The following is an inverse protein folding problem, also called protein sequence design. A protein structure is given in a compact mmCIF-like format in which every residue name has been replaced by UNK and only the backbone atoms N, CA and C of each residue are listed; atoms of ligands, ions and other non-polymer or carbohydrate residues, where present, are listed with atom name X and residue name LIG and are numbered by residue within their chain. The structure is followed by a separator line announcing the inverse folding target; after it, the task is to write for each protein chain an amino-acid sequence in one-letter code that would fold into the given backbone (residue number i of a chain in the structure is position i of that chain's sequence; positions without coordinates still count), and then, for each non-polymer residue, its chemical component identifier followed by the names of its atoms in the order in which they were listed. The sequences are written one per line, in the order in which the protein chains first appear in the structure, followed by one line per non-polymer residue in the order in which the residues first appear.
data_IF_558039161265
#
_entry.id   IF_558039161265
#
_cell.length_a   1.000
_cell.length_b   1.000
_cell.length_c   1.000
_cell.angle_alpha   90.00
_cell.angle_beta   90.00
_cell.angle_gamma   90.00
#
_symmetry.space_group_name_H-M   'P 1'
#
loop_
_entity.id
_entity.type
_entity.pdbx_description
1 polymer ?
#
# COMPACT_ATOMS: atom_id res chain seq x y z
N UNK A 1 -0.70 3.19 9.99
CA UNK A 1 -2.05 3.63 10.94
C UNK A 1 -1.45 4.17 12.44
N UNK A 2 -0.28 3.64 13.32
CA UNK A 2 -0.74 3.86 14.57
C UNK A 2 -0.02 5.74 14.19
N UNK A 3 0.34 6.12 13.58
CA UNK A 3 0.57 7.64 12.88
C UNK A 3 -0.45 8.33 12.95
N UNK A 4 -1.33 8.09 12.01
CA UNK A 4 -2.74 8.51 11.97
C UNK A 4 -3.27 8.32 13.55
N UNK A 5 -3.41 7.53 13.88
CA UNK A 5 -4.55 6.72 15.13
C UNK A 5 -4.01 8.06 15.92
N UNK A 6 -2.64 8.44 16.11
CA UNK A 6 -1.90 9.20 17.37
C UNK A 6 -2.24 10.62 17.01
N UNK A 7 -2.17 11.44 15.91
CA UNK A 7 -2.41 12.70 14.98
C UNK A 7 -3.82 12.82 15.32
N UNK A 8 -4.73 11.97 15.35
CA UNK A 8 -6.11 12.26 14.88
C UNK A 8 -6.52 11.77 16.28
N UNK A 9 -6.48 11.20 16.98
CA UNK A 9 -6.79 10.29 18.55
C UNK A 9 -7.88 9.68 18.35
N UNK A 10 -7.32 8.45 17.07
CA UNK A 10 -8.45 7.30 17.01
C UNK A 10 -8.01 6.34 17.29
N UNK A 11 -8.65 5.47 17.97
CA UNK A 11 -8.76 3.68 18.45
C UNK A 11 -8.83 3.20 17.23
N UNK A 12 -8.24 1.52 17.22
CA UNK A 12 -8.52 1.45 15.76
C UNK A 12 -8.12 -0.38 16.61
N UNK A 13 -8.63 -1.13 15.84
CA UNK A 13 -7.96 -2.79 15.65
C UNK A 13 -7.70 -3.16 14.24
N UNK A 14 -6.70 -3.96 14.51
CA UNK A 14 -6.57 -4.94 12.95
C UNK A 14 -7.36 -6.11 12.69
N UNK A 15 -8.03 -6.16 11.63
CA UNK A 15 -8.90 -7.17 11.49
C UNK A 15 -8.19 -7.93 9.93
N UNK A 16 -7.31 -9.11 10.02
CA UNK A 16 -6.87 -10.00 8.58
C UNK A 16 -8.63 -10.59 7.69
N UNK A 17 -8.44 -9.25 6.60
CA UNK A 17 -9.38 -10.39 5.73
C UNK A 17 -8.57 -11.69 4.76
N UNK A 18 -9.65 -12.80 5.15
CA UNK A 18 -9.16 -14.14 4.75
C UNK A 18 -9.34 -14.23 3.30
N UNK A 19 -8.59 -13.66 2.19
CA UNK A 19 -8.65 -13.18 0.98
C UNK A 19 -7.92 -14.44 0.28
N UNK A 20 -7.63 -15.10 -0.85
CA UNK A 20 -7.05 -15.44 -2.01
C UNK A 20 -6.49 -14.35 -2.75
N UNK A 21 -5.56 -13.38 -2.29
CA UNK A 21 -5.50 -12.06 -3.20
C UNK A 21 -4.51 -12.54 -4.63
N UNK A 22 -3.98 -13.63 -4.46
CA UNK A 22 -3.80 -13.95 -5.82
C UNK A 22 -5.03 -14.60 -7.17
N UNK A 23 -5.92 -14.73 -6.85
CA UNK A 23 -7.32 -14.96 -7.08
C UNK A 23 -7.76 -13.83 -8.18
N UNK A 24 -6.85 -12.61 -7.41
CA UNK A 24 -7.88 -11.15 -7.60
C UNK A 24 -6.68 -10.51 -8.89
N UNK A 25 -7.02 -10.79 -10.06
CA UNK A 25 -5.85 -9.69 -11.01
C UNK A 25 -6.91 -8.76 -11.94
N UNK A 26 -6.01 -8.21 -12.09
CA UNK A 26 -6.21 -7.10 -13.31
C UNK A 26 -4.96 -6.54 -13.86
N UNK A 27 -5.02 -6.63 -15.02
CA UNK A 27 -3.66 -5.69 -15.67
C UNK A 27 -3.32 -4.40 -15.45
N UNK A 28 -4.77 -3.81 -15.23
CA UNK A 28 -4.32 -2.00 -14.98
C UNK A 28 -4.20 -1.96 -12.87
N UNK A 29 -3.24 -1.29 -12.53
CA UNK A 29 -2.69 -1.58 -11.70
C UNK A 29 -3.81 -0.71 -10.53
N UNK A 30 -4.47 0.50 -11.16
CA UNK A 30 -5.67 1.38 -10.22
C UNK A 30 -7.02 0.20 -10.42
N UNK A 31 -7.24 -0.40 -11.36
CA UNK A 31 -7.79 -1.41 -11.28
C UNK A 31 -8.02 -2.78 -9.87
N UNK A 32 -6.81 -3.01 -10.12
CA UNK A 32 -6.53 -4.28 -9.41
C UNK A 32 -6.18 -3.81 -7.63
N UNK A 33 -6.07 -2.69 -7.03
CA UNK A 33 -5.79 -2.41 -5.99
C UNK A 33 -6.66 -2.38 -5.58
N UNK A 34 -7.94 -1.10 -6.20
CA UNK A 34 -9.50 -1.25 -6.04
C UNK A 34 -9.94 -2.29 -5.60
N UNK A 35 -9.64 -3.52 -6.76
CA UNK A 35 -10.54 -4.85 -6.59
C UNK A 35 -10.23 -5.18 -5.04
N UNK A 36 -9.02 -5.12 -5.19
CA UNK A 36 -8.29 -6.06 -3.93
C UNK A 36 -8.72 -4.89 -2.20
N UNK A 37 -9.02 -4.00 -2.02
CA UNK A 37 -9.47 -3.03 -1.36
C UNK A 37 -11.11 -3.55 -0.61
N UNK A 38 -11.53 -3.42 -2.28
CA UNK A 38 -13.13 -3.90 -1.95
C UNK A 38 -13.32 -5.57 -1.56
N UNK A 39 -12.74 -5.89 -2.10
CA UNK A 39 -12.20 -7.64 -1.38
C UNK A 39 -12.34 -7.52 0.26
N UNK A 40 -11.08 -7.11 0.70
CA UNK A 40 -10.72 -6.65 2.00
C UNK A 40 -11.64 -6.32 2.77
N UNK A 41 -12.79 -5.64 2.12
CA UNK A 41 -13.84 -4.45 3.03
C UNK A 41 -14.70 -5.95 2.83
N UNK A 42 -15.06 -6.49 1.86
CA UNK A 42 -16.36 -7.38 1.43
C UNK A 42 -15.98 -8.72 3.00
N UNK A 43 -14.93 -9.29 2.85
CA UNK A 43 -14.44 -10.27 3.70
C UNK A 43 -14.19 -9.79 5.09
N UNK A 44 -14.12 -8.77 5.68
CA UNK A 44 -13.87 -7.97 6.79
C UNK A 44 -15.33 -7.99 7.39
N UNK A 45 -15.99 -7.09 6.29
CA UNK A 45 -17.43 -7.31 6.71
C UNK A 45 -18.34 -8.02 6.92
N UNK A 46 -18.35 -9.40 6.41
CA UNK A 46 -18.92 -10.49 6.85
C UNK A 46 -18.39 -11.11 7.98
N UNK A 47 -17.34 -10.94 8.28
CA UNK A 47 -16.44 -11.54 9.49
C UNK A 47 -16.93 -10.58 11.00
N UNK A 48 -17.40 -9.41 10.45
CA UNK A 48 -17.35 -8.50 11.44
C UNK A 48 -18.69 -8.70 11.98
N UNK A 49 -19.90 -8.91 11.10
CA UNK A 49 -21.43 -9.40 10.98
C UNK A 49 -21.67 -10.82 11.59
N UNK A 50 -20.78 -11.55 11.75
CA UNK A 50 -20.96 -12.98 12.06
C UNK A 50 -20.17 -12.89 13.42
N UNK A 51 -20.07 -12.00 13.79
CA UNK A 51 -19.30 -10.96 15.60
C UNK A 51 -20.29 -10.66 15.98
N UNK A 52 -21.72 -10.39 15.42
CA UNK A 52 -22.17 -9.12 15.57
C UNK A 52 -21.97 -7.88 16.35
N UNK A 53 -20.69 -6.85 15.44
CA UNK A 53 -19.93 -6.10 15.23
C UNK A 53 -21.48 -5.62 14.18
N UNK A 54 -22.28 -4.15 14.32
CA UNK A 54 -22.85 -3.67 13.68
C UNK A 54 -22.49 -2.26 13.63
N UNK A 55 -21.61 -1.29 14.10
CA UNK A 55 -21.55 -0.05 14.42
C UNK A 55 -19.55 -0.31 14.31
N UNK A 56 -19.20 1.27 13.70
CA UNK A 56 -17.81 1.51 13.24
C UNK A 56 -17.46 1.49 11.80
N UNK A 57 -16.17 1.68 11.58
CA UNK A 57 -15.68 2.60 10.37
C UNK A 57 -14.57 1.60 10.30
N UNK A 58 -14.79 0.96 8.79
CA UNK A 58 -13.78 -0.28 8.55
C UNK A 58 -12.58 0.99 7.06
N UNK A 59 -11.58 0.89 7.81
CA UNK A 59 -10.37 1.05 6.55
C UNK A 59 -10.11 -0.05 6.17
N UNK A 60 -9.88 0.02 4.35
CA UNK A 60 -9.23 -1.29 3.95
C UNK A 60 -8.43 -0.39 2.90
N UNK A 61 -7.11 -1.01 2.62
CA UNK A 61 -6.40 -0.64 1.33
C UNK A 61 -5.88 -1.78 0.95
N UNK A 62 -4.96 -1.42 -0.12
CA UNK A 62 -4.24 -2.61 -1.14
C UNK A 62 -3.13 -1.39 -1.87
N UNK A 63 -1.96 -2.09 -2.37
CA UNK A 63 -0.67 -1.02 -3.01
C UNK A 63 0.09 -2.44 -3.76
N UNK A 64 0.23 -1.48 -5.11
CA UNK A 64 1.06 -2.41 -5.95
C UNK A 64 2.50 -1.21 -6.10
N UNK A 65 3.72 -1.76 -6.31
CA UNK A 65 4.83 -1.38 -7.12
C UNK A 65 4.32 -1.33 -8.46
N UNK A 66 4.66 -0.35 -9.13
CA UNK A 66 4.84 0.00 -10.50
C UNK A 66 5.36 0.83 -11.27
N UNK A 67 6.68 0.07 -12.25
CA UNK A 67 7.82 0.28 -12.84
C UNK A 67 7.55 0.06 -14.49
N UNK A 68 7.23 1.33 -15.02
CA UNK A 68 7.05 1.74 -16.62
C UNK A 68 5.54 1.06 -16.75
N UNK A 69 5.24 1.17 -16.12
CA UNK A 69 3.30 0.80 -16.14
C UNK A 69 3.41 -0.93 -15.73
N UNK A 70 4.18 -1.69 -15.65
CA UNK A 70 4.59 -3.03 -15.14
C UNK A 70 4.03 -3.30 -13.59
N UNK A 71 2.99 -4.27 -12.96
CA UNK A 71 3.43 -4.54 -11.94
C UNK A 71 4.25 -5.23 -11.22
N UNK A 72 5.13 -4.76 -10.20
CA UNK A 72 6.52 -5.70 -9.32
C UNK A 72 5.43 -6.45 -8.27
N UNK A 73 5.38 -7.15 -7.98
CA UNK A 73 4.73 -8.30 -7.03
C UNK A 73 6.11 -7.98 -5.80
N UNK A 74 5.62 -8.94 -4.62
CA UNK A 74 7.08 -9.04 -3.98
C UNK A 74 8.04 -9.74 -4.35
N UNK A 75 8.90 -9.76 -4.68
CA UNK A 75 10.30 -10.69 -4.65
C UNK A 75 10.43 -12.47 -4.48
N UNK A 76 10.12 -12.88 -5.44
CA UNK A 76 9.88 -14.18 -4.75
C UNK A 76 11.07 -15.02 -4.29
N UNK A 77 12.55 -14.34 -4.73
CA UNK A 77 14.09 -15.03 -4.56
C UNK A 77 15.08 -13.73 -4.54
N UNK A 78 16.16 -13.93 -4.31
CA UNK A 78 16.85 -12.75 -4.29
C UNK A 78 17.48 -12.71 -5.56
N UNK A 79 17.71 -12.90 -6.42
CA UNK A 79 17.79 -12.71 -7.89
C UNK A 79 16.84 -11.64 -8.08
N UNK A 80 15.17 -11.62 -7.98
CA UNK A 80 14.53 -10.89 -8.68
C UNK A 80 14.48 -9.85 -7.98
N UNK A 81 14.96 -9.75 -6.54
CA UNK A 81 14.92 -8.47 -5.90
C UNK A 81 16.27 -7.67 -5.98
N UNK A 82 17.46 -8.11 -6.71
CA UNK A 82 18.51 -7.46 -7.17
C UNK A 82 18.12 -7.24 -8.29
N UNK A 83 17.33 -7.74 -9.24
CA UNK A 83 17.35 -7.10 -10.57
C UNK A 83 15.86 -6.12 -10.59
N UNK A 84 15.09 -6.09 -9.23
CA UNK A 84 13.84 -4.72 -9.10
C UNK A 84 14.65 -3.53 -8.89
N UNK A 85 15.75 -3.62 -7.65
CA UNK A 85 16.35 -2.68 -6.94
C UNK A 85 17.82 -1.89 -7.96
N UNK A 86 18.13 -2.95 -9.05
CA UNK A 86 18.92 -2.40 -10.09
C UNK A 86 18.57 -1.71 -10.81
N UNK A 87 16.68 -1.71 -11.07
CA UNK A 87 15.97 -1.11 -12.26
C UNK A 87 15.37 0.37 -11.44
N UNK A 88 15.93 0.25 -10.25
CA UNK A 88 14.68 1.74 -9.31
C UNK A 88 15.38 2.96 -10.51
N UNK A 89 16.59 3.31 -10.33
CA UNK A 89 17.31 4.52 -11.10
C UNK A 89 16.64 4.59 -12.89
N UNK A 90 15.99 3.24 -13.31
CA UNK A 90 15.63 3.74 -14.86
C UNK A 90 14.00 3.27 -14.46
N UNK A 91 13.56 3.99 -16.07
CA UNK A 91 11.86 4.36 -15.96
C UNK A 91 11.59 5.30 -15.08
N UNK A 92 10.32 5.38 -15.29
CA UNK A 92 9.15 5.75 -13.78
C UNK A 92 8.45 4.25 -12.79
N UNK A 93 9.37 4.54 -11.59
CA UNK A 93 8.89 3.66 -10.28
C UNK A 93 8.29 4.55 -9.63
N UNK A 94 7.10 3.96 -8.60
CA UNK A 94 6.02 4.44 -8.04
C UNK A 94 5.40 2.97 -7.24
N UNK A 95 4.67 3.84 -6.74
CA UNK A 95 3.38 2.77 -6.01
C UNK A 95 1.85 3.45 -6.51
N UNK A 96 1.27 2.69 -6.84
CA UNK A 96 -0.12 2.78 -7.08
C UNK A 96 -0.89 2.10 -5.52
N UNK A 97 -2.21 2.53 -4.99
CA UNK A 97 -2.99 2.05 -3.96
C UNK A 97 -3.78 2.99 -3.92
N UNK A 98 -4.95 2.01 -3.30
CA UNK A 98 -6.28 2.69 -3.22
C UNK A 98 -6.40 2.44 -1.77
N UNK A 99 -7.55 3.27 -0.89
CA UNK A 99 -7.90 3.67 0.41
C UNK A 99 -9.58 3.25 0.11
N UNK A 100 -9.92 2.58 0.73
CA UNK A 100 -11.81 2.59 0.82
C UNK A 100 -11.99 2.72 2.69
N UNK A 101 -12.63 3.43 2.83
CA UNK A 101 -13.44 3.24 4.24
C UNK A 101 -15.16 3.17 3.56
N UNK A 102 -15.20 2.61 5.07
CA UNK A 102 -16.61 1.80 4.94
C UNK A 102 -17.25 1.79 6.39
N UNK A 103 -18.47 2.75 6.44
CA UNK A 103 -19.24 2.80 7.37
C UNK A 103 -19.98 1.42 7.53
N UNK A 104 -19.66 0.82 8.92
CA UNK A 104 -19.99 -0.52 8.65
C UNK A 104 -22.21 -1.11 9.28
N UNK A 105 -22.52 0.42 9.66
CA UNK A 105 -23.63 0.43 9.85
C UNK A 105 -24.47 1.01 8.71
N UNK A 106 -24.32 2.06 8.13
CA UNK A 106 -25.07 2.42 7.05
C UNK A 106 -24.94 2.02 5.69
N UNK A 107 -23.33 1.06 5.23
CA UNK A 107 -22.90 0.55 4.20
C UNK A 107 -22.20 1.56 3.29
N UNK A 108 -22.35 2.74 3.58
CA UNK A 108 -21.76 3.57 2.68
C UNK A 108 -20.57 3.86 2.65
N UNK A 109 -19.54 3.76 1.53
CA UNK A 109 -18.24 4.44 1.28
C UNK A 109 -17.65 5.21 0.53
N UNK A 110 -16.44 5.69 0.74
CA UNK A 110 -15.75 6.79 -0.04
C UNK A 110 -14.82 5.73 0.19
N UNK A 111 -14.02 5.95 -1.34
CA UNK A 111 -12.90 5.31 -1.90
C UNK A 111 -11.47 6.15 -3.31
N UNK A 112 -10.94 6.28 -2.68
CA UNK A 112 -9.32 6.99 -3.70
C UNK A 112 -8.36 6.64 -3.89
N UNK A 113 -7.82 7.20 -5.00
CA UNK A 113 -6.60 6.25 -5.67
C UNK A 113 -5.49 7.35 -4.81
N UNK A 114 -4.18 6.66 -4.44
CA UNK A 114 -3.16 7.76 -4.21
C UNK A 114 -2.31 7.24 -5.76
N UNK A 115 -1.21 7.91 -6.05
CA UNK A 115 -0.12 7.41 -6.56
C UNK A 115 0.96 7.87 -6.71
N UNK A 116 2.17 7.68 -6.45
CA UNK A 116 3.57 8.05 -6.32
C UNK A 116 4.56 7.72 -7.77
N UNK A 117 5.03 8.74 -7.48
CA UNK A 117 6.67 8.87 -8.32
C UNK A 117 7.71 8.89 -7.70
N UNK A 118 8.77 7.66 -7.77
CA UNK A 118 9.97 7.88 -7.01
C UNK A 118 11.20 7.88 -8.38
N UNK A 119 12.14 9.19 -7.57
CA UNK A 119 13.17 9.04 -8.84
C UNK A 119 14.66 8.52 -7.48
N UNK A 120 15.08 7.46 -8.36
CA UNK A 120 16.54 7.37 -7.34
C UNK A 120 17.78 7.83 -8.50
N UNK A 121 19.03 8.01 -7.54
CA UNK A 121 20.40 7.44 -8.45
C UNK A 121 20.39 6.13 -8.34
N UNK A 122 21.40 5.04 -9.05
CA UNK A 122 21.74 4.19 -8.65
C UNK A 122 21.97 3.34 -7.76
N UNK A 123 21.48 2.23 -6.84
CA UNK A 123 21.48 1.67 -5.28
C UNK A 123 22.91 1.05 -5.28
N UNK A 124 23.89 0.78 -4.42
CA UNK A 124 25.19 0.56 -4.59
C UNK A 124 24.76 -1.11 -4.23
N UNK A 125 25.56 -1.89 -4.28
CA UNK A 125 25.51 -3.27 -4.84
C UNK A 125 25.63 -4.06 -3.47
N UNK A 126 26.79 -3.07 -2.47
CA UNK A 126 26.93 -3.33 -1.32
C UNK A 126 25.16 -3.24 -0.47
N UNK A 127 24.62 -2.02 -1.05
CA UNK A 127 23.03 -1.95 -0.09
C UNK A 127 22.27 -2.90 -0.72
N UNK A 128 21.98 -3.46 -2.00
CA UNK A 128 21.18 -4.26 -2.19
C UNK A 128 21.29 -5.52 -1.96
N UNK A 129 23.02 -5.96 -1.70
CA UNK A 129 22.92 -7.07 -0.98
C UNK A 129 22.64 -7.16 0.88
N UNK A 130 23.03 -6.21 1.69
CA UNK A 130 22.77 -5.84 3.28
C UNK A 130 21.14 -6.20 2.53
N UNK A 131 20.17 -5.37 2.07
CA UNK A 131 18.90 -5.28 2.27
C UNK A 131 18.36 -7.09 2.17
N UNK A 132 18.97 -7.86 0.92
CA UNK A 132 18.82 -9.01 0.90
C UNK A 132 19.04 -10.10 1.92
N UNK A 133 20.14 -9.42 2.98
CA UNK A 133 20.66 -10.07 3.98
C UNK A 133 19.63 -9.71 4.94
N UNK A 134 19.04 -8.91 5.31
CA UNK A 134 18.17 -7.90 5.71
C UNK A 134 16.70 -9.00 5.63
N UNK A 135 16.02 -9.34 4.43
CA UNK A 135 15.19 -10.06 4.29
C UNK A 135 14.03 -9.68 4.45
N UNK A 136 13.66 -8.08 4.83
CA UNK A 136 12.54 -7.29 4.85
C UNK A 136 11.90 -7.23 3.43
N UNK A 137 12.61 -6.68 2.21
CA UNK A 137 12.58 -6.64 1.20
C UNK A 137 11.38 -7.54 0.48
N UNK A 138 11.77 -8.86 0.68
CA UNK A 138 10.45 -10.16 0.56
C UNK A 138 9.19 -10.14 0.70
N UNK A 139 8.70 -8.92 1.77
CA UNK A 139 7.16 -8.84 1.93
C UNK A 139 7.48 -7.62 1.39
N UNK A 140 7.51 -6.64 1.11
CA UNK A 140 7.66 -5.40 -0.06
C UNK A 140 7.60 -5.77 -1.30
N UNK A 141 6.25 -5.08 -1.64
CA UNK A 141 6.03 -5.29 -2.87
C UNK A 141 7.18 -3.88 -3.91
N UNK A 142 7.62 -4.73 -5.14
CA UNK A 142 8.81 -4.42 -5.89
C UNK A 142 10.01 -4.64 -5.04
N UNK A 143 10.38 -4.75 -3.39
CA UNK A 143 11.35 -5.18 -2.95
C UNK A 143 11.53 -3.12 -2.48
N UNK A 144 10.74 -2.44 -2.54
CA UNK A 144 10.88 -0.92 -2.05
C UNK A 144 10.30 -1.17 -0.64
N UNK A 145 11.29 -0.43 -0.24
CA UNK A 145 11.29 0.00 1.04
C UNK A 145 12.04 1.69 1.01
N UNK A 146 11.27 2.89 0.56
CA UNK A 146 12.19 3.99 0.47
C UNK A 146 12.53 4.85 1.69
N UNK A 147 11.60 4.28 2.74
CA UNK A 147 12.14 4.83 3.91
C UNK A 147 13.16 4.25 4.68
N UNK A 148 14.18 3.40 4.07
CA UNK A 148 14.90 2.35 5.09
C UNK A 148 16.34 3.37 4.94
N UNK A 149 16.84 3.31 5.94
CA UNK A 149 17.82 4.06 5.91
C UNK A 149 19.14 3.97 4.92
N UNK A 150 19.53 2.76 4.45
CA UNK A 150 19.59 1.98 3.33
C UNK A 150 19.59 2.80 2.30
N UNK A 151 17.94 2.65 1.57
CA UNK A 151 17.61 3.21 0.04
C UNK A 151 17.38 4.53 0.39
N UNK A 152 16.92 5.12 1.80
CA UNK A 152 16.46 6.71 1.75
C UNK A 152 17.37 7.89 0.91
N UNK A 153 18.70 7.47 1.34
CA UNK A 153 19.69 8.61 0.67
C UNK A 153 19.93 8.29 -1.11
N UNK A 154 20.05 7.49 -1.24
CA UNK A 154 19.15 7.50 -3.10
C UNK A 154 18.03 7.48 -3.52
N UNK A 155 17.31 8.37 -2.66
CA UNK A 155 16.34 9.07 -3.77
C UNK A 155 16.47 10.97 -3.85
N UNK A 156 16.41 11.22 -5.32
CA UNK A 156 16.67 12.38 -5.52
C UNK A 156 15.75 13.24 -5.93
N UNK A 157 13.99 12.41 -5.81
CA UNK A 157 13.36 13.09 -5.69
C UNK A 157 11.60 12.52 -5.69
N UNK A 158 10.79 12.81 -5.24
CA UNK A 158 9.31 11.84 -4.96
C UNK A 158 7.88 13.16 -5.10
N UNK A 159 7.29 12.47 -6.09
CA UNK A 159 6.10 13.09 -6.22
C UNK A 159 4.74 12.11 -5.45
N UNK A 160 4.22 12.61 -4.43
CA UNK A 160 3.33 11.87 -3.23
C UNK A 160 4.07 12.12 -2.08
N UNK A 161 3.82 11.66 -1.47
CA UNK A 161 4.41 11.51 0.04
C UNK A 161 4.65 10.07 0.38
N UNK A 162 5.57 10.15 1.47
CA UNK A 162 6.72 9.11 2.15
C UNK A 162 5.52 7.85 2.63
N UNK A 163 4.39 8.27 3.26
CA UNK A 163 3.53 7.64 4.05
C UNK A 163 2.51 7.28 3.02
N UNK A 164 2.05 7.55 2.10
CA UNK A 164 2.08 7.05 0.29
C UNK A 164 2.55 5.96 -0.08
N UNK A 165 3.77 6.06 -0.21
CA UNK A 165 4.75 5.00 -0.51
C UNK A 165 4.86 4.09 0.13
N UNK A 166 4.78 3.90 1.52
CA UNK A 166 4.64 3.15 2.94
C UNK A 166 2.97 2.44 3.29
N UNK A 167 2.22 2.78 2.39
CA UNK A 167 0.94 1.94 2.21
C UNK A 167 -0.40 2.35 3.10
N UNK A 168 0.14 3.67 3.28
CA UNK A 168 -1.12 4.70 3.91
C UNK A 168 -1.00 6.37 4.01
N UNK A 169 -1.53 6.67 2.36
CA UNK A 169 -1.56 8.16 2.09
C UNK A 169 -2.49 8.71 3.18
N UNK A 170 -2.09 9.44 4.58
CA UNK A 170 -2.54 10.22 5.40
C UNK A 170 -3.87 10.95 4.98
N UNK A 171 -2.83 11.95 4.39
CA UNK A 171 -4.13 13.22 3.70
C UNK A 171 -5.04 12.54 2.99
N UNK A 172 -5.35 11.77 1.92
CA UNK A 172 -6.12 11.16 1.28
C UNK A 172 -6.80 10.85 2.42
N UNK A 173 -6.24 9.69 3.10
CA UNK A 173 -7.22 8.88 3.86
C UNK A 173 -8.14 9.65 5.21
N UNK A 174 -7.70 10.95 5.13
CA UNK A 174 -8.78 11.96 5.97
C UNK A 174 -9.66 12.20 4.85
N UNK A 175 -9.21 13.17 3.67
CA UNK A 175 -10.09 13.53 2.95
C UNK A 175 -11.47 12.44 2.58
N UNK A 176 -10.89 11.15 2.64
CA UNK A 176 -12.06 10.13 2.26
C UNK A 176 -12.92 9.68 3.12
N UNK A 177 -12.57 9.85 4.50
CA UNK A 177 -13.29 9.90 5.68
C UNK A 177 -14.42 11.30 6.06
N UNK A 178 -14.01 12.39 5.69
CA UNK A 178 -14.47 13.70 5.44
C UNK A 178 -15.85 13.42 4.45
N UNK A 179 -15.63 13.21 3.47
CA UNK A 179 -15.95 12.76 2.17
C UNK A 179 -17.30 12.09 2.70
N UNK A 180 -16.88 10.93 3.31
CA UNK A 180 -17.69 9.72 4.05
C UNK A 180 -19.36 10.01 4.91
N UNK A 181 -18.37 11.46 5.70
CA UNK A 181 -19.67 12.21 6.37
C UNK A 181 -20.25 12.81 6.08
N UNK A 182 -20.11 13.73 4.52
CA UNK A 182 -20.53 14.74 4.12
C UNK A 182 -21.95 14.17 3.26
N UNK A 183 -21.89 13.21 3.42
CA UNK A 183 -23.06 12.84 2.95
C UNK A 183 -24.41 12.52 3.42
#
# INVERSE_FOLDING_TARGET
MDELAAEHGFTYQTCTADIDERAIRDRDPERLVTLLARAKADAIRAKLAAQGVRSGLLLTSDQVVVHDGEIWEKPEDAEQARSYMRQFDKGSLGTVGSLLWTNIESGETSEGITVTRIKFQPVPEATIEALIEEGEIFWCAGGLMAEHPLVAPHILGMEGGMDAVMGLDRKQTMNLLEELFSI
#
